data_IF_787810308476
#
_entry.id   IF_787810308476
#
_cell.length_a   1.000
_cell.length_b   1.000
_cell.length_c   1.000
_cell.angle_alpha   90.00
_cell.angle_beta   90.00
_cell.angle_gamma   90.00
#
_symmetry.space_group_name_H-M   'P 1'
#
loop_
_entity.id
_entity.type
_entity.pdbx_description
1 polymer ?
#
# COMPACT_ATOMS: atom_id res chain seq x y z
N UNK A 1 -6.70 4.67 -7.52
CA UNK A 1 -5.66 4.20 -6.45
C UNK A 1 -4.27 3.96 -6.61
N UNK A 2 -4.15 3.25 -7.15
CA UNK A 2 -2.53 3.65 -7.45
C UNK A 2 -1.86 4.94 -7.89
N UNK A 3 -2.40 5.72 -8.81
CA UNK A 3 -2.12 7.38 -9.05
C UNK A 3 -2.12 8.21 -7.84
N UNK A 4 -3.54 8.15 -7.45
CA UNK A 4 -3.72 9.08 -6.44
C UNK A 4 -3.48 8.66 -4.65
N UNK A 5 -2.98 7.50 -4.03
CA UNK A 5 -2.72 7.29 -3.19
C UNK A 5 -1.67 8.12 -2.11
N UNK A 6 -1.10 9.26 -2.54
CA UNK A 6 -0.50 10.38 -1.66
C UNK A 6 -0.95 11.75 -1.82
N UNK A 7 -2.09 11.97 -2.26
CA UNK A 7 -3.02 13.27 -2.95
C UNK A 7 -3.36 13.58 -1.49
N UNK A 8 -2.90 14.77 -1.27
CA UNK A 8 -3.33 15.69 -0.29
C UNK A 8 -4.77 16.10 0.28
N UNK A 9 -5.73 16.00 -0.67
CA UNK A 9 -6.49 15.48 -0.33
C UNK A 9 -7.60 14.31 -0.60
N UNK A 10 -8.60 13.96 0.36
CA UNK A 10 -9.21 12.84 0.71
C UNK A 10 -9.94 12.58 -0.34
N UNK A 11 -9.80 11.31 -1.44
CA UNK A 11 -10.40 10.60 -2.34
C UNK A 11 -11.47 9.59 -1.63
N UNK A 12 -12.88 10.26 -1.81
CA UNK A 12 -13.66 9.22 -1.08
C UNK A 12 -14.91 8.42 -2.38
N UNK A 13 -14.53 7.31 -2.24
CA UNK A 13 -15.09 6.41 -2.93
C UNK A 13 -16.53 5.93 -2.78
N UNK A 14 -17.60 6.16 -2.92
CA UNK A 14 -19.00 5.78 -2.87
C UNK A 14 -19.30 4.13 -2.85
N UNK A 15 -18.92 3.45 -2.44
CA UNK A 15 -18.56 1.52 -2.83
C UNK A 15 -19.83 1.15 -1.67
N UNK A 16 -20.12 0.01 -2.12
CA UNK A 16 -21.41 -0.98 -1.07
C UNK A 16 -20.59 -1.95 -0.05
N UNK A 17 -20.47 -2.01 1.11
CA UNK A 17 -20.08 -2.83 1.48
C UNK A 17 -20.49 -3.78 1.86
N UNK A 18 -20.49 -5.27 1.78
CA UNK A 18 -21.35 -6.12 1.95
C UNK A 18 -20.57 -6.48 3.12
N UNK A 19 -21.61 -7.02 4.45
CA UNK A 19 -21.23 -7.44 5.71
C UNK A 19 -22.37 -9.03 5.89
N UNK A 20 -21.70 -9.99 6.43
CA UNK A 20 -22.24 -11.63 6.62
C UNK A 20 -22.12 -11.39 8.47
N UNK A 21 -23.68 -11.21 8.34
CA UNK A 21 -24.53 -10.85 9.82
C UNK A 21 -25.05 -12.63 9.90
N UNK A 22 -24.99 -13.27 11.44
CA UNK A 22 -25.08 -14.55 11.81
C UNK A 22 -26.58 -14.07 12.58
N UNK A 23 -28.33 -14.51 11.52
CA UNK A 23 -29.29 -14.23 12.46
C UNK A 23 -29.67 -15.41 12.97
N UNK A 24 -30.23 -15.20 14.27
CA UNK A 24 -30.92 -16.91 14.53
C UNK A 24 -32.27 -16.61 13.58
N UNK A 25 -32.24 -18.13 13.18
CA UNK A 25 -33.80 -19.07 12.38
C UNK A 25 -34.91 -19.14 13.21
N UNK A 26 -35.48 -18.13 13.77
CA UNK A 26 -36.35 -18.89 14.91
C UNK A 26 -37.18 -19.68 14.04
N UNK A 27 -37.78 -20.03 13.05
CA UNK A 27 -38.60 -21.06 12.26
C UNK A 27 -37.52 -22.55 12.44
N UNK A 28 -36.18 -22.60 12.01
CA UNK A 28 -35.29 -23.39 12.27
C UNK A 28 -34.93 -24.01 13.51
N UNK A 29 -35.19 -22.65 14.42
CA UNK A 29 -34.68 -23.11 15.88
C UNK A 29 -35.62 -24.04 16.46
N UNK A 30 -37.23 -23.70 16.03
CA UNK A 30 -38.53 -24.34 16.59
C UNK A 30 -38.56 -25.14 16.63
N UNK A 31 -38.71 -25.72 14.91
CA UNK A 31 -38.06 -27.17 14.49
C UNK A 31 -37.17 -28.20 15.45
N UNK A 32 -36.18 -27.10 15.35
CA UNK A 32 -34.99 -28.12 16.16
C UNK A 32 -35.19 -28.29 17.38
N UNK A 33 -36.37 -27.81 18.28
CA UNK A 33 -36.34 -27.56 19.35
C UNK A 33 -37.16 -28.80 19.94
N UNK A 34 -38.20 -28.92 19.07
CA UNK A 34 -39.49 -30.12 18.88
C UNK A 34 -39.11 -31.73 18.65
N UNK A 35 -37.74 -31.85 17.98
CA UNK A 35 -37.42 -33.09 17.59
C UNK A 35 -36.04 -33.26 18.93
N UNK A 36 -35.97 -31.97 19.46
CA UNK A 36 -34.10 -32.15 20.80
C UNK A 36 -34.80 -30.66 21.61
N UNK A 37 -35.39 -31.00 22.24
CA UNK A 37 -35.20 -29.29 23.67
C UNK A 37 -34.10 -28.63 23.46
N UNK A 38 -33.04 -29.58 24.18
CA UNK A 38 -31.91 -29.17 24.47
C UNK A 38 -30.99 -28.36 23.14
N UNK A 39 -31.60 -28.70 22.04
CA UNK A 39 -30.82 -27.98 20.83
C UNK A 39 -30.79 -26.80 20.18
N UNK A 40 -29.51 -26.67 20.33
CA UNK A 40 -28.70 -25.44 19.84
C UNK A 40 -28.96 -24.69 18.84
N UNK A 41 -29.57 -22.86 18.90
CA UNK A 41 -29.84 -21.90 18.08
C UNK A 41 -29.24 -21.91 16.56
N UNK A 42 -29.91 -22.25 15.83
CA UNK A 42 -29.86 -22.43 14.78
C UNK A 42 -29.65 -21.05 13.65
N UNK A 43 -28.53 -20.31 13.28
CA UNK A 43 -28.28 -19.40 12.21
C UNK A 43 -28.35 -19.42 11.04
N UNK A 44 -28.75 -18.42 10.20
CA UNK A 44 -28.81 -18.05 9.01
C UNK A 44 -27.52 -16.92 8.97
N UNK A 45 -27.04 -16.67 7.94
CA UNK A 45 -26.36 -15.73 7.42
C UNK A 45 -27.20 -15.10 6.98
N UNK A 46 -26.80 -13.67 7.22
CA UNK A 46 -27.70 -12.55 6.30
C UNK A 46 -26.72 -11.68 5.48
N UNK A 47 -27.00 -11.48 4.07
CA UNK A 47 -26.19 -10.64 3.65
C UNK A 47 -26.89 -9.17 3.47
N UNK A 48 -25.69 -8.16 4.62
CA UNK A 48 -26.41 -6.50 5.08
C UNK A 48 -25.70 -5.90 3.52
N UNK A 49 -25.94 -5.34 2.52
CA UNK A 49 -25.33 -4.46 1.75
C UNK A 49 -25.65 -2.62 2.44
N UNK A 50 -24.71 -2.38 2.90
CA UNK A 50 -24.23 -0.98 3.12
C UNK A 50 -23.49 -0.13 2.18
N UNK A 51 -23.97 1.13 1.94
CA UNK A 51 -23.59 2.13 0.59
C UNK A 51 -22.89 3.27 1.80
N UNK A 52 -21.58 3.46 1.74
CA UNK A 52 -20.72 4.39 2.29
C UNK A 52 -19.72 4.95 1.90
N UNK A 53 -19.22 6.28 2.26
CA UNK A 53 -18.04 6.83 1.40
C UNK A 53 -16.59 5.94 2.40
N UNK A 54 -16.00 5.28 1.00
CA UNK A 54 -14.73 5.31 1.70
C UNK A 54 -13.44 6.02 1.40
N UNK A 55 -12.66 6.56 2.27
CA UNK A 55 -11.67 7.33 1.90
C UNK A 55 -10.47 6.16 1.31
N UNK A 56 -10.40 6.15 0.04
CA UNK A 56 -9.00 5.38 -0.78
C UNK A 56 -8.02 5.72 -0.84
N UNK A 57 -7.49 6.90 -0.56
CA UNK A 57 -5.72 7.70 -0.20
C UNK A 57 -5.57 8.19 0.84
N UNK A 58 -5.92 6.83 2.21
CA UNK A 58 -5.36 7.40 3.41
C UNK A 58 -4.25 7.63 3.83
N UNK A 59 -3.15 7.18 3.19
CA UNK A 59 -1.95 6.76 3.21
C UNK A 59 -0.82 8.56 3.13
N UNK A 60 -0.32 8.41 4.44
CA UNK A 60 0.71 9.83 4.45
C UNK A 60 1.85 9.22 3.59
N UNK A 61 2.25 10.44 2.73
CA UNK A 61 3.49 10.46 2.19
C UNK A 61 4.61 10.63 3.30
N UNK A 62 5.09 9.57 3.61
CA UNK A 62 6.29 9.57 4.93
C UNK A 62 7.58 10.18 4.48
N UNK A 63 8.25 10.53 3.09
CA UNK A 63 9.23 10.93 2.74
C UNK A 63 9.31 11.99 2.79
N UNK A 64 7.91 12.93 2.62
CA UNK A 64 7.96 14.52 2.89
C UNK A 64 7.78 15.19 4.12
N UNK A 65 7.72 14.57 5.19
CA UNK A 65 8.47 14.35 6.81
C UNK A 65 9.45 14.82 6.69
N UNK A 66 10.21 15.71 7.70
CA UNK A 66 11.46 15.57 7.74
C UNK A 66 12.25 14.45 8.48
N UNK A 67 13.73 13.79 8.14
CA UNK A 67 14.09 12.08 8.24
C UNK A 67 13.79 12.65 9.69
N UNK A 68 14.42 13.23 10.70
CA UNK A 68 14.74 13.56 12.04
C UNK A 68 13.29 12.94 12.97
N UNK A 69 11.91 13.50 12.05
CA UNK A 69 10.80 13.37 12.76
C UNK A 69 10.30 11.98 12.46
N UNK A 70 10.61 11.12 11.93
CA UNK A 70 9.68 9.44 10.90
C UNK A 70 11.22 8.85 12.29
N UNK A 71 10.39 7.67 12.90
CA UNK A 71 11.14 6.80 13.80
C UNK A 71 10.74 5.76 12.92
N UNK A 72 11.67 4.78 13.59
CA UNK A 72 12.23 3.36 12.85
C UNK A 72 10.82 2.55 13.12
N UNK A 73 9.56 2.68 13.49
CA UNK A 73 8.24 1.88 13.47
C UNK A 73 7.55 2.58 12.73
N UNK A 74 7.23 3.43 12.37
CA UNK A 74 6.98 4.27 11.00
C UNK A 74 7.58 4.17 10.07
N UNK A 75 8.71 4.06 9.84
CA UNK A 75 9.63 3.53 8.35
C UNK A 75 8.82 2.00 8.24
N UNK A 76 9.06 0.94 9.51
CA UNK A 76 8.95 -0.56 9.42
C UNK A 76 6.80 -0.75 8.73
N UNK A 77 6.50 0.08 9.77
CA UNK A 77 4.91 0.06 9.17
C UNK A 77 4.73 0.79 7.73
N UNK A 78 5.44 1.46 7.46
CA UNK A 78 5.33 2.12 5.59
C UNK A 78 5.88 0.69 4.71
N UNK A 79 7.41 0.61 5.03
CA UNK A 79 7.44 -0.50 4.41
C UNK A 79 6.70 -1.81 4.12
N UNK A 80 6.35 -2.01 4.80
CA UNK A 80 5.70 -3.08 5.15
C UNK A 80 4.15 -3.07 3.96
N UNK A 81 3.44 -1.99 4.52
CA UNK A 81 2.47 -1.55 3.57
C UNK A 81 2.39 -1.27 1.97
N UNK A 82 3.76 -0.50 1.75
CA UNK A 82 4.36 0.43 0.54
C UNK A 82 4.61 -0.80 -0.36
N UNK A 83 4.97 -1.90 0.17
CA UNK A 83 6.14 -2.30 -0.88
C UNK A 83 5.38 -4.06 -0.38
N UNK A 84 4.56 -4.25 0.38
CA UNK A 84 3.97 -5.60 0.38
C UNK A 84 4.89 -6.98 1.45
N UNK A 85 5.95 -5.86 1.98
CA UNK A 85 6.95 -6.78 3.05
C UNK A 85 6.47 -7.63 4.21
N UNK A 86 7.31 -8.27 4.44
CA UNK A 86 6.53 -9.09 5.54
C UNK A 86 7.22 -9.07 7.03
N UNK A 87 8.80 -9.18 6.37
CA UNK A 87 9.86 -8.40 7.62
C UNK A 87 9.98 -6.49 7.91
N UNK A 88 10.85 -6.44 8.44
CA UNK A 88 11.28 -5.22 8.69
C UNK A 88 12.44 -5.13 8.04
N UNK A 89 12.48 -3.81 7.41
CA UNK A 89 14.33 -3.14 6.38
C UNK A 89 15.61 -3.37 7.16
N UNK A 90 16.20 -3.73 6.92
CA UNK A 90 17.35 -3.80 7.30
C UNK A 90 18.23 -2.64 7.76
N UNK A 91 17.90 -1.65 6.55
CA UNK A 91 18.16 -0.15 6.54
C UNK A 91 16.98 0.51 5.85
N UNK A 92 17.02 1.92 6.47
CA UNK A 92 16.32 2.76 6.09
C UNK A 92 17.27 4.19 5.18
N UNK A 93 17.22 4.86 4.32
CA UNK A 93 17.77 5.82 3.92
C UNK A 93 16.61 6.68 3.30
N UNK A 94 16.35 7.63 4.31
CA UNK A 94 15.37 8.81 3.74
C UNK A 94 16.44 10.41 4.27
N UNK A 95 16.04 10.74 2.94
CA UNK A 95 16.95 12.32 2.16
C UNK A 95 15.64 13.56 1.54
N UNK A 96 16.38 14.69 1.14
CA UNK A 96 16.27 15.42 0.87
C UNK A 96 17.11 16.10 0.20
N UNK A 97 16.79 16.58 -1.46
CA UNK A 97 18.18 17.20 -1.94
C UNK A 97 17.59 18.13 -2.74
N UNK A 98 18.11 19.46 -1.76
CA UNK A 98 17.71 20.67 -2.77
C UNK A 98 19.11 21.02 -3.20
N UNK A 99 18.40 21.74 -4.85
CA UNK A 99 19.51 22.03 -5.49
C UNK A 99 18.75 22.55 -7.06
N UNK A 100 19.78 22.07 -7.74
CA UNK A 100 19.44 22.45 -9.20
C UNK A 100 17.74 21.51 -9.77
N UNK A 101 18.13 20.43 -9.04
CA UNK A 101 16.72 19.45 -9.30
C UNK A 101 16.68 18.91 -7.86
N UNK A 102 15.28 19.23 -7.03
CA UNK A 102 14.83 18.88 -6.06
C UNK A 102 13.70 17.85 -5.75
N UNK A 103 14.59 16.79 -4.90
CA UNK A 103 13.90 15.63 -4.81
C UNK A 103 13.92 15.06 -3.46
N UNK A 104 12.76 14.54 -3.42
CA UNK A 104 13.08 13.18 -1.78
C UNK A 104 13.18 12.35 -2.14
N UNK A 105 13.06 11.44 -1.32
CA UNK A 105 14.17 9.62 -1.36
C UNK A 105 13.71 9.19 -0.02
N UNK A 106 13.08 8.14 0.03
CA UNK A 106 12.62 7.21 0.59
C UNK A 106 13.23 5.79 0.71
N UNK A 107 14.08 5.33 0.85
CA UNK A 107 14.47 4.10 0.46
C UNK A 107 15.25 2.70 1.61
N UNK A 108 14.83 1.43 1.45
CA UNK A 108 15.20 0.60 2.31
C UNK A 108 15.86 -0.64 1.62
N UNK A 109 16.83 -0.92 2.52
CA UNK A 109 17.36 -2.37 2.25
C UNK A 109 16.30 -3.16 2.85
N UNK A 110 16.10 -4.23 2.20
CA UNK A 110 15.41 -5.22 2.97
C UNK A 110 16.23 -6.19 3.08
N UNK A 111 15.83 -6.89 4.62
CA UNK A 111 16.50 -7.92 5.37
C UNK A 111 16.63 -9.20 4.25
N UNK A 112 15.46 -9.72 3.78
CA UNK A 112 15.53 -10.62 2.90
C UNK A 112 15.45 -10.10 1.55
N UNK A 113 16.52 -10.80 0.39
CA UNK A 113 16.00 -10.60 -1.06
C UNK A 113 14.56 -11.06 -1.36
N UNK A 114 14.17 -10.17 -2.25
CA UNK A 114 12.75 -10.67 -3.13
C UNK A 114 13.03 -11.75 -3.81
N UNK A 115 11.51 -12.45 -3.37
CA UNK A 115 11.67 -13.83 -4.34
C UNK A 115 11.80 -13.99 -5.87
N UNK A 116 11.65 -12.95 -6.19
CA UNK A 116 11.66 -12.48 -7.59
C UNK A 116 13.37 -12.30 -7.91
N UNK A 117 13.73 -12.09 -7.25
CA UNK A 117 15.51 -11.93 -7.42
C UNK A 117 15.94 -13.16 -7.24
N UNK A 118 16.30 -14.21 -6.03
CA UNK A 118 16.21 -15.09 -6.26
C UNK A 118 16.20 -16.41 -6.89
N UNK A 119 15.18 -16.19 -8.06
CA UNK A 119 15.14 -16.89 -9.62
C UNK A 119 15.47 -16.09 -10.49
N UNK A 120 16.04 -14.87 -10.70
CA UNK A 120 16.78 -14.00 -11.94
C UNK A 120 17.43 -12.56 -10.81
N UNK A 121 18.53 -12.78 -10.47
CA UNK A 121 19.10 -11.31 -10.07
C UNK A 121 19.07 -10.03 -10.94
N UNK A 122 18.88 -10.66 -12.07
CA UNK A 122 18.92 -9.57 -13.48
C UNK A 122 17.19 -9.49 -14.31
N UNK A 123 16.64 -9.64 -13.32
CA UNK A 123 15.05 -9.59 -14.00
C UNK A 123 14.52 -8.27 -13.94
N UNK A 124 14.46 -7.13 -15.25
CA UNK A 124 13.77 -6.36 -15.17
C UNK A 124 12.57 -5.82 -14.71
N UNK A 125 11.96 -6.73 -14.47
CA UNK A 125 10.71 -6.54 -13.52
C UNK A 125 10.65 -6.57 -12.37
N UNK A 126 12.24 -7.18 -11.76
CA UNK A 126 11.74 -7.21 -9.95
C UNK A 126 12.62 -5.59 -9.69
N UNK A 127 12.40 -4.19 -10.32
CA UNK A 127 12.70 -2.65 -9.39
C UNK A 127 11.45 -2.49 -8.69
N UNK A 128 11.96 -2.26 -7.78
CA UNK A 128 10.82 -1.66 -6.14
C UNK A 128 10.84 -0.37 -6.05
N UNK A 129 11.52 0.17 -7.48
CA UNK A 129 11.52 2.06 -6.86
C UNK A 129 10.04 2.68 -7.67
N UNK A 130 9.88 3.47 -7.13
CA UNK A 130 8.43 3.88 -7.59
C UNK A 130 8.64 5.20 -7.88
N UNK A 131 8.98 5.90 -8.62
CA UNK A 131 8.76 7.54 -8.93
C UNK A 131 7.68 8.39 -8.75
N UNK A 132 7.62 9.28 -8.26
CA UNK A 132 6.86 10.29 -8.01
C UNK A 132 6.82 11.55 -8.65
N UNK A 133 6.37 12.47 -9.07
CA UNK A 133 6.20 13.53 -9.55
C UNK A 133 5.51 14.50 -8.72
N UNK A 134 5.71 15.41 -7.71
CA UNK A 134 4.52 16.34 -7.20
C UNK A 134 3.36 15.41 -6.22
N UNK A 135 3.89 14.23 -5.96
CA UNK A 135 3.26 13.22 -5.03
C UNK A 135 2.31 12.22 -6.32
N UNK A 136 2.37 12.59 -7.44
CA UNK A 136 1.76 11.83 -8.43
C UNK A 136 2.49 10.57 -8.81
N UNK A 137 2.14 9.21 -8.93
CA UNK A 137 2.60 8.29 -9.20
C UNK A 137 2.71 8.07 -10.83
N UNK A 138 4.01 7.97 -11.22
CA UNK A 138 5.13 8.40 -12.35
C UNK A 138 5.07 6.69 -13.14
N UNK A 139 5.88 6.15 -12.45
CA UNK A 139 6.39 4.58 -12.84
C UNK A 139 7.34 4.13 -12.13
N UNK A 140 7.14 2.59 -12.03
CA UNK A 140 7.80 1.77 -11.53
C UNK A 140 8.98 0.62 -11.92
N UNK A 141 9.37 1.19 -12.77
CA UNK A 141 10.15 0.67 -14.08
C UNK A 141 11.59 1.11 -14.04
N UNK A 142 11.29 2.19 -13.75
CA UNK A 142 12.59 3.38 -14.38
C UNK A 142 13.44 3.05 -13.57
N UNK A 143 14.50 2.77 -14.07
CA UNK A 143 16.16 2.56 -13.38
C UNK A 143 16.94 3.44 -13.06
N UNK A 144 16.26 3.71 -11.76
CA UNK A 144 16.73 4.80 -11.18
C UNK A 144 18.06 4.78 -10.21
N UNK A 145 18.35 3.41 -10.07
CA UNK A 145 19.67 2.62 -9.35
C UNK A 145 20.30 2.03 -10.53
N UNK A 146 21.22 1.34 -10.02
CA UNK A 146 22.40 0.90 -11.22
C UNK A 146 21.90 -1.04 -10.64
N UNK A 147 22.19 -1.53 -11.59
CA UNK A 147 21.67 -3.12 -11.87
C UNK A 147 21.87 -3.75 -10.34
N UNK A 148 23.34 -3.41 -9.73
CA UNK A 148 23.30 -4.77 -8.56
C UNK A 148 23.08 -3.78 -7.33
N UNK A 149 22.26 -3.12 -7.14
CA UNK A 149 21.02 -2.31 -5.90
C UNK A 149 19.77 -2.33 -6.28
N UNK A 150 19.24 -3.50 -7.16
CA UNK A 150 18.49 -3.64 -7.59
C UNK A 150 16.98 -4.53 -6.93
N UNK A 151 17.76 -5.16 -5.58
CA UNK A 151 16.90 -5.63 -4.47
C UNK A 151 16.39 -4.20 -3.32
N UNK A 152 17.20 -2.75 -3.66
CA UNK A 152 16.58 -1.67 -2.88
C UNK A 152 14.82 -1.60 -3.43
N UNK A 153 14.16 -1.51 -2.40
CA UNK A 153 12.74 -0.67 -2.17
C UNK A 153 13.07 0.57 -1.80
N UNK A 154 11.88 1.91 -2.92
CA UNK A 154 11.89 2.91 -2.15
C UNK A 154 11.18 3.64 -3.38
N UNK A 155 11.22 5.02 -2.70
CA UNK A 155 10.56 5.82 -3.48
C UNK A 155 11.31 6.88 -3.81
N UNK A 156 11.14 7.57 -4.95
CA UNK A 156 11.81 8.76 -5.13
C UNK A 156 10.56 9.67 -5.60
N UNK A 157 10.46 11.07 -4.82
CA UNK A 157 9.49 11.93 -5.44
C UNK A 157 10.45 13.23 -5.90
N UNK A 158 10.20 13.94 -7.32
CA UNK A 158 10.35 14.75 -7.91
C UNK A 158 9.53 15.80 -7.58
N UNK A 159 9.90 16.97 -7.35
CA UNK A 159 9.14 18.44 -7.70
C UNK A 159 9.14 18.99 -9.49
N UNK A 160 10.58 19.32 -9.98
CA UNK A 160 11.09 19.75 -11.08
C UNK A 160 11.15 18.67 -12.20
N UNK A 161 11.38 17.34 -12.43
CA UNK A 161 11.28 16.93 -13.22
C UNK A 161 10.21 17.13 -14.46
N UNK A 162 10.45 17.60 -15.63
CA UNK A 162 9.88 17.55 -16.44
C UNK A 162 9.20 16.70 -17.01
N UNK A 163 7.89 16.58 -17.26
CA UNK A 163 6.76 15.29 -17.76
C UNK A 163 5.87 16.25 -19.28
N UNK A 164 5.90 14.76 -19.71
CA UNK A 164 4.73 15.38 -21.16
C UNK A 164 3.76 15.24 -20.55
N UNK A 165 2.68 15.54 -21.87
CA UNK A 165 1.13 15.40 -21.47
C UNK A 165 0.82 13.98 -21.43
N UNK A 166 1.23 12.82 -21.73
CA UNK A 166 1.52 11.60 -21.34
C UNK A 166 2.05 10.91 -19.96
N UNK A 167 2.50 11.81 -19.30
CA UNK A 167 3.64 11.44 -17.84
C UNK A 167 4.31 10.71 -18.14
N UNK A 168 5.12 10.62 -19.24
CA UNK A 168 6.20 10.31 -19.40
C UNK A 168 7.07 11.97 -19.36
N UNK A 169 8.41 11.27 -19.00
CA UNK A 169 9.87 11.81 -18.58
C UNK A 169 10.37 12.23 -19.83
N UNK A 170 10.29 13.44 -20.25
CA UNK A 170 10.91 14.34 -21.56
C UNK A 170 12.53 14.16 -21.46
#
# INVERSE_FOLDING_TARGET
>A
KRYSEFLQFPIELYASKTTYDDEVDEEATKKAREDDPDAAEVTKSVTNVKFDYEVVNSMKPLWLRPPKEVNDTEHSEFYKSAFRAFDDPLRTIHFALEGQVQFKALMYVPKSLPFELNQNMFDENANSMKLYVKRVFINDKFELLPRWLVFMRGIVDSEDLPLNVGREIL
#
